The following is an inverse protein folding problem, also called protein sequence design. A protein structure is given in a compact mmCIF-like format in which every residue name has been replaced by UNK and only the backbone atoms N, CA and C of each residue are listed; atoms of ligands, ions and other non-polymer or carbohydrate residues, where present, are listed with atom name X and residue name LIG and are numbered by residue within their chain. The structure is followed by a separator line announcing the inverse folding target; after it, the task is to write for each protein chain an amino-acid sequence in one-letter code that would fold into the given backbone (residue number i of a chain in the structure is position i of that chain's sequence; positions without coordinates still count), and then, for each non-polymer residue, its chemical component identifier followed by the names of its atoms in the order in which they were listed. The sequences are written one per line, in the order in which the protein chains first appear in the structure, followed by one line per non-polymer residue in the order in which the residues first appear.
data_IF_517085004107
#
_entry.id   IF_517085004107
#
_cell.length_a   1.000
_cell.length_b   1.000
_cell.length_c   1.000
_cell.angle_alpha   90.00
_cell.angle_beta   90.00
_cell.angle_gamma   90.00
#
_symmetry.space_group_name_H-M   'P 1'
#
loop_
_entity.id
_entity.type
_entity.pdbx_description
1 polymer ?
#
# COMPACT_ATOMS: atom_id res chain seq x y z
N UNK A 1 7.23 -14.71 -11.59
CA UNK A 1 8.08 -12.97 -11.84
C UNK A 1 6.64 -12.33 -12.45
N UNK A 2 6.73 -11.05 -12.49
CA UNK A 2 5.76 -10.22 -12.67
C UNK A 2 5.84 -9.28 -13.31
N UNK A 3 5.11 -9.03 -15.04
CA UNK A 3 5.77 -8.32 -15.89
C UNK A 3 3.99 -7.18 -16.40
N UNK A 4 3.85 -6.82 -15.74
CA UNK A 4 2.48 -6.41 -15.84
C UNK A 4 2.51 -4.90 -15.18
N UNK A 5 1.38 -3.91 -16.58
CA UNK A 5 1.11 -2.37 -16.05
C UNK A 5 1.88 -1.21 -16.67
N UNK A 6 2.71 -2.14 -17.74
CA UNK A 6 4.06 -1.25 -18.01
C UNK A 6 3.66 -0.20 -19.16
N UNK A 7 2.04 0.19 -19.82
CA UNK A 7 1.66 0.91 -20.47
C UNK A 7 1.45 0.76 -21.62
N UNK A 8 1.89 -0.28 -21.53
CA UNK A 8 2.10 -1.09 -22.89
C UNK A 8 2.06 -2.63 -23.35
N UNK A 9 1.48 -3.27 -24.21
CA UNK A 9 1.09 -4.86 -24.22
C UNK A 9 2.62 -5.65 -24.70
N UNK A 10 3.57 -4.53 -24.81
CA UNK A 10 5.30 -5.05 -25.03
C UNK A 10 5.83 -5.31 -23.92
N UNK A 11 5.66 -6.04 -23.64
CA UNK A 11 6.42 -5.87 -22.06
C UNK A 11 8.08 -6.47 -21.90
N UNK A 12 8.58 -7.18 -22.92
CA UNK A 12 9.64 -7.77 -23.15
C UNK A 12 10.03 -7.29 -24.76
N UNK A 13 10.88 -6.33 -24.95
CA UNK A 13 11.37 -5.84 -26.28
C UNK A 13 13.10 -6.60 -26.40
N UNK A 14 13.06 -7.41 -27.55
CA UNK A 14 14.46 -7.51 -28.16
C UNK A 14 15.06 -6.07 -28.73
N UNK A 15 16.39 -5.82 -28.59
CA UNK A 15 16.66 -4.98 -29.65
C UNK A 15 17.08 -5.57 -30.97
N UNK A 16 16.05 -4.54 -32.04
CA UNK A 16 16.53 -5.08 -33.77
C UNK A 16 17.82 -5.06 -33.82
N UNK A 17 19.10 -4.37 -33.52
CA UNK A 17 20.47 -4.27 -33.94
C UNK A 17 21.73 -5.32 -33.15
N UNK A 18 21.04 -5.82 -32.24
CA UNK A 18 22.20 -6.56 -31.69
C UNK A 18 22.36 -8.05 -31.84
N UNK A 19 23.22 -8.69 -31.26
CA UNK A 19 23.20 -10.05 -31.66
C UNK A 19 21.64 -10.85 -30.93
N UNK A 20 21.86 -12.11 -31.59
CA UNK A 20 20.47 -12.85 -31.24
C UNK A 20 20.28 -13.22 -30.02
N UNK A 21 19.36 -12.43 -29.49
CA UNK A 21 18.47 -12.29 -27.90
C UNK A 21 17.77 -13.48 -27.29
N UNK A 22 18.04 -14.08 -26.14
CA UNK A 22 17.14 -15.79 -26.08
C UNK A 22 16.45 -15.21 -24.52
N UNK A 23 15.44 -15.60 -24.55
CA UNK A 23 14.28 -15.85 -22.95
C UNK A 23 13.77 -16.93 -22.66
N UNK A 24 13.71 -17.12 -22.26
CA UNK A 24 13.26 -18.68 -20.76
C UNK A 24 12.09 -18.05 -19.81
N UNK A 25 10.85 -18.02 -20.00
CA UNK A 25 10.19 -17.96 -19.43
C UNK A 25 9.26 -18.98 -18.56
N UNK A 26 9.10 -19.61 -16.99
CA UNK A 26 8.07 -20.21 -16.77
C UNK A 26 8.16 -19.45 -15.50
N UNK A 27 6.29 -19.85 -14.86
CA UNK A 27 6.06 -19.12 -13.76
C UNK A 27 5.87 -17.40 -13.82
N UNK A 28 5.80 -16.94 -14.43
CA UNK A 28 5.59 -15.45 -14.91
C UNK A 28 3.94 -15.36 -15.49
N UNK A 29 3.70 -14.08 -14.60
CA UNK A 29 2.55 -13.21 -15.22
C UNK A 29 2.76 -12.18 -16.05
N UNK A 30 2.66 -12.34 -17.36
CA UNK A 30 2.76 -10.58 -18.27
C UNK A 30 1.79 -10.57 -19.15
N UNK A 31 1.57 -9.18 -18.83
CA UNK A 31 0.42 -8.48 -19.52
C UNK A 31 0.39 -9.28 -21.56
N UNK A 32 -0.40 -9.49 -21.75
CA UNK A 32 -0.11 -10.23 -23.09
C UNK A 32 -0.12 -11.46 -23.27
N UNK A 33 0.51 -12.19 -22.17
CA UNK A 33 1.33 -13.32 -22.53
C UNK A 33 2.27 -14.00 -23.20
N UNK A 34 2.31 -14.91 -24.21
CA UNK A 34 3.55 -14.95 -25.36
C UNK A 34 3.82 -13.39 -26.12
N UNK A 35 2.77 -12.98 -26.31
CA UNK A 35 1.91 -11.88 -27.70
C UNK A 35 2.92 -10.59 -26.90
N UNK A 36 2.90 -10.29 -25.64
CA UNK A 36 3.45 -9.60 -24.83
C UNK A 36 5.41 -9.39 -24.92
N UNK A 37 5.98 -10.34 -25.96
CA UNK A 37 7.17 -10.22 -26.25
C UNK A 37 7.60 -10.36 -27.47
N UNK A 38 8.08 -9.14 -27.95
CA UNK A 38 8.23 -8.87 -29.20
C UNK A 38 10.07 -8.98 -29.60
N UNK A 39 9.94 -10.23 -30.63
CA UNK A 39 11.39 -10.43 -30.21
C UNK A 39 12.07 -9.63 -31.98
N UNK A 40 11.66 -8.66 -32.54
CA UNK A 40 12.00 -8.20 -33.09
C UNK A 40 12.75 -9.08 -34.53
N UNK A 41 11.84 -10.13 -34.69
CA UNK A 41 12.96 -11.43 -35.51
C UNK A 41 14.30 -12.03 -35.41
N UNK A 42 14.72 -11.34 -34.14
CA UNK A 42 15.90 -11.51 -33.60
C UNK A 42 16.77 -12.37 -32.42
N UNK A 43 15.26 -12.83 -32.01
CA UNK A 43 15.52 -14.48 -30.66
C UNK A 43 14.45 -14.97 -30.84
N UNK A 44 14.78 -15.80 -29.48
CA UNK A 44 13.82 -17.14 -29.32
C UNK A 44 13.55 -16.95 -27.81
N UNK A 45 11.88 -16.89 -28.24
CA UNK A 45 11.36 -17.17 -26.88
C UNK A 45 10.73 -18.98 -26.29
N UNK A 46 11.44 -19.37 -25.39
CA UNK A 46 10.85 -20.22 -24.71
C UNK A 46 10.36 -20.48 -23.44
N UNK A 47 9.02 -20.67 -23.66
CA UNK A 47 7.58 -20.86 -23.32
C UNK A 47 7.36 -21.90 -22.31
N UNK A 48 7.55 -22.24 -20.99
CA UNK A 48 7.61 -23.20 -20.06
C UNK A 48 6.28 -22.97 -19.19
N UNK A 49 6.16 -23.97 -18.70
CA UNK A 49 4.96 -24.14 -17.47
C UNK A 49 4.53 -23.05 -16.97
N UNK A 50 3.28 -22.42 -15.96
CA UNK A 50 3.26 -21.59 -15.14
C UNK A 50 2.99 -20.44 -15.75
N UNK A 51 3.19 -19.97 -16.68
CA UNK A 51 3.00 -18.61 -16.70
C UNK A 51 1.57 -18.56 -17.43
N UNK A 52 1.05 -16.98 -17.23
CA UNK A 52 -0.35 -16.64 -17.22
C UNK A 52 0.04 -15.10 -17.15
N UNK A 53 -1.75 -14.84 -17.46
CA UNK A 53 -1.94 -13.62 -18.16
C UNK A 53 -3.37 -13.21 -17.61
N UNK A 54 -3.22 -12.83 -16.51
CA UNK A 54 -3.84 -12.11 -15.42
C UNK A 54 -3.98 -11.36 -14.39
N UNK A 55 -4.71 -10.10 -14.24
CA UNK A 55 -3.98 -9.05 -13.46
C UNK A 55 -3.58 -9.11 -11.97
N UNK A 56 -1.89 -9.06 -11.75
CA UNK A 56 -1.80 -9.06 -10.29
C UNK A 56 -2.30 -7.88 -9.40
N UNK A 57 -3.14 -8.43 -8.43
CA UNK A 57 -3.89 -7.56 -7.63
C UNK A 57 -2.95 -7.07 -6.46
N UNK A 58 -1.81 -6.64 -6.35
CA UNK A 58 -1.24 -5.79 -5.21
C UNK A 58 -1.79 -5.19 -4.25
N UNK A 59 -1.40 -4.96 -2.89
CA UNK A 59 -1.88 -4.38 -2.19
C UNK A 59 -1.88 -2.93 -1.97
N UNK A 60 -0.53 -2.74 -2.10
CA UNK A 60 -0.13 -1.34 -2.02
C UNK A 60 1.27 -0.95 -3.05
N UNK A 61 1.19 -1.71 -4.64
CA UNK A 61 2.27 -1.36 -5.02
C UNK A 61 2.84 -0.06 -5.13
N UNK A 62 2.12 0.99 -4.76
CA UNK A 62 2.32 2.48 -5.19
C UNK A 62 3.25 2.75 -3.95
N UNK A 63 3.02 2.40 -3.22
CA UNK A 63 3.91 2.60 -1.48
C UNK A 63 5.02 1.90 -1.47
N UNK A 64 5.42 1.14 -2.14
CA UNK A 64 5.88 -0.47 -2.34
C UNK A 64 6.07 -1.39 -1.21
N UNK A 65 4.74 -1.44 -1.22
CA UNK A 65 4.05 -2.38 -0.33
C UNK A 65 3.73 -3.63 -1.78
N UNK A 66 4.72 -4.67 -2.42
CA UNK A 66 4.72 -5.15 -3.25
C UNK A 66 3.70 -6.94 -2.88
N UNK A 67 3.47 -6.93 -1.52
CA UNK A 67 2.44 -8.10 -1.48
C UNK A 67 1.19 -7.73 -2.18
N UNK A 68 0.31 -9.13 -2.17
CA UNK A 68 -0.95 -9.73 -2.66
C UNK A 68 -1.90 -9.08 -2.02
N UNK A 69 -3.27 -9.01 -2.50
CA UNK A 69 -4.53 -8.96 -1.85
C UNK A 69 -4.50 -10.45 -2.20
N UNK A 70 -5.42 -11.15 -0.96
CA UNK A 70 -6.19 -12.17 -1.10
C UNK A 70 -6.72 -13.02 -2.38
N UNK A 71 -6.98 -11.92 -2.93
CA UNK A 71 -8.06 -12.61 -4.29
C UNK A 71 -7.27 -12.36 -5.54
N UNK A 72 -5.78 -11.89 -5.11
CA UNK A 72 -4.94 -11.97 -6.55
C UNK A 72 -4.57 -13.36 -6.88
N UNK A 73 -5.00 -13.16 -9.02
CA UNK A 73 -4.08 -15.11 -8.84
C UNK A 73 -3.34 -14.94 -8.98
N UNK A 74 -2.06 -13.98 -8.28
CA UNK A 74 -0.91 -14.86 -8.45
C UNK A 74 -0.87 -15.13 -7.02
N UNK A 75 -1.21 -15.01 -6.06
CA UNK A 75 -1.29 -16.05 -4.95
C UNK A 75 -1.31 -17.76 -5.18
N UNK A 76 -0.31 -18.03 -4.34
CA UNK A 76 -0.08 -19.80 -4.58
C UNK A 76 0.44 -20.16 -5.94
N UNK A 77 0.69 -19.36 -6.80
CA UNK A 77 0.62 -18.89 -8.33
C UNK A 77 2.27 -19.73 -8.72
N UNK A 78 3.52 -19.54 -7.72
CA UNK A 78 4.42 -19.60 -8.08
C UNK A 78 5.41 -21.35 -7.97
N UNK A 79 6.96 -21.36 -7.62
CA UNK A 79 6.49 -22.87 -7.74
C UNK A 79 8.06 -22.39 -7.04
N UNK A 80 8.06 -23.74 -5.54
CA UNK A 80 9.75 -23.64 -4.97
C UNK A 80 10.40 -24.17 -5.90
N UNK A 81 10.13 -24.69 -6.90
CA UNK A 81 11.42 -25.61 -8.02
C UNK A 81 11.15 -25.60 -9.36
N UNK A 82 12.36 -24.79 -10.26
CA UNK A 82 12.27 -25.14 -11.70
C UNK A 82 13.31 -25.36 -11.98
N UNK A 83 13.30 -26.44 -13.41
CA UNK A 83 14.93 -26.86 -13.83
C UNK A 83 14.87 -27.10 -15.21
N UNK A 84 15.63 -26.36 -16.15
CA UNK A 84 15.26 -25.99 -17.65
C UNK A 84 16.73 -26.69 -17.89
N UNK A 85 17.06 -27.64 -19.01
CA UNK A 85 18.10 -27.83 -19.25
C UNK A 85 19.50 -28.39 -18.70
N UNK A 86 19.08 -28.55 -17.42
CA UNK A 86 19.60 -29.55 -16.34
C UNK A 86 20.39 -28.34 -15.42
N UNK A 87 19.67 -26.89 -15.91
CA UNK A 87 19.87 -25.88 -14.76
C UNK A 87 18.59 -25.67 -13.78
N UNK A 88 19.28 -25.52 -12.51
CA UNK A 88 18.51 -25.21 -11.74
C UNK A 88 17.85 -23.81 -11.98
N UNK A 89 17.21 -22.92 -12.24
CA UNK A 89 16.37 -21.98 -12.42
C UNK A 89 15.72 -21.28 -10.60
N UNK A 90 14.78 -22.07 -10.18
CA UNK A 90 13.70 -21.83 -8.82
C UNK A 90 14.25 -22.85 -7.62
N UNK A 91 14.33 -22.78 -6.77
CA UNK A 91 14.96 -23.70 -5.48
C UNK A 91 14.94 -22.51 -4.30
N UNK A 92 13.47 -23.18 -3.96
CA UNK A 92 12.88 -22.60 -2.21
C UNK A 92 12.44 -24.25 -1.70
N UNK A 93 13.26 -23.50 -0.32
CA UNK A 93 12.76 -24.51 0.83
C UNK A 93 11.34 -24.38 1.50
N UNK A 94 10.76 -24.94 2.01
CA UNK A 94 8.91 -24.85 2.84
C UNK A 94 9.11 -23.74 3.80
N UNK A 95 9.65 -23.19 4.10
CA UNK A 95 10.25 -22.23 5.04
C UNK A 95 10.45 -20.46 4.57
N UNK A 96 10.78 -20.70 2.98
CA UNK A 96 10.93 -19.40 2.26
C UNK A 96 9.67 -19.20 1.55
N UNK A 97 8.68 -19.84 2.05
CA UNK A 97 7.40 -19.39 1.19
C UNK A 97 6.34 -19.78 2.17
N UNK A 98 5.26 -18.90 1.92
CA UNK A 98 3.93 -18.82 2.40
C UNK A 98 2.88 -20.35 1.65
N UNK A 99 1.62 -20.83 2.23
CA UNK A 99 0.55 -21.20 1.46
C UNK A 99 1.19 -22.43 0.94
N UNK A 100 0.56 -23.13 -0.39
CA UNK A 100 0.32 -24.32 -1.06
C UNK A 100 1.78 -24.08 -1.78
N UNK A 101 2.18 -23.10 -2.73
CA UNK A 101 3.26 -22.51 -2.90
C UNK A 101 3.96 -21.32 -3.21
N UNK A 102 4.66 -20.73 -3.62
CA UNK A 102 5.43 -19.33 -3.60
C UNK A 102 4.63 -18.61 -4.44
N UNK A 103 4.05 -17.13 -3.57
CA UNK A 103 3.77 -16.07 -4.71
C UNK A 103 4.13 -15.96 -5.44
N UNK A 104 3.44 -15.34 -6.89
CA UNK A 104 4.31 -15.34 -8.04
C UNK A 104 4.33 -14.03 -8.08
N UNK A 105 5.97 -13.64 -8.23
CA UNK A 105 6.49 -12.31 -8.34
C UNK A 105 6.30 -10.95 -7.15
N UNK A 106 6.20 -11.67 -6.14
CA UNK A 106 5.67 -10.80 -5.40
C UNK A 106 5.58 -11.32 -3.84
N UNK A 107 6.29 -10.19 -2.88
CA UNK A 107 6.58 -10.29 -1.57
C UNK A 107 5.49 -11.12 -1.01
N UNK A 108 6.05 -12.32 -0.32
CA UNK A 108 5.46 -13.66 0.18
C UNK A 108 4.63 -12.53 1.48
N UNK A 109 3.44 -12.65 1.28
CA UNK A 109 2.54 -12.36 2.79
C UNK A 109 2.31 -13.19 3.85
N UNK A 110 2.28 -12.74 5.06
CA UNK A 110 1.97 -13.62 6.21
C UNK A 110 0.69 -13.63 6.13
N UNK A 111 -0.03 -14.81 6.60
CA UNK A 111 -1.53 -15.07 6.75
C UNK A 111 -2.08 -14.06 7.57
N UNK A 112 -1.72 -12.51 7.23
CA UNK A 112 -1.99 -11.82 8.40
C UNK A 112 -3.59 -11.93 8.42
N UNK A 113 -4.46 -12.28 9.08
CA UNK A 113 -5.90 -11.35 9.97
C UNK A 113 -6.49 -10.59 8.68
N UNK A 114 -7.59 -11.68 8.13
CA UNK A 114 -8.47 -10.82 7.07
C UNK A 114 -8.77 -9.61 7.50
N UNK A 115 -8.66 -8.56 6.40
CA UNK A 115 -9.10 -7.18 6.73
C UNK A 115 -10.56 -6.84 6.43
N UNK A 116 -11.42 -6.96 7.35
CA UNK A 116 -12.88 -6.59 7.21
C UNK A 116 -13.14 -5.09 7.05
N UNK A 117 -12.09 -4.01 7.49
CA UNK A 117 -12.35 -2.81 7.43
C UNK A 117 -11.39 -2.05 7.13
N UNK A 118 -10.98 -2.23 5.55
CA UNK A 118 -9.80 -1.43 5.67
C UNK A 118 -10.03 0.22 5.13
N UNK A 119 -9.40 0.93 6.03
CA UNK A 119 -9.59 2.39 5.89
C UNK A 119 -8.10 3.07 5.95
N UNK A 120 -8.16 2.89 4.38
CA UNK A 120 -7.11 4.17 3.77
C UNK A 120 -7.52 5.12 3.22
N UNK A 121 -6.75 5.81 2.88
CA UNK A 121 -7.43 7.34 2.52
C UNK A 121 -7.77 7.40 1.02
N UNK A 122 -8.91 8.19 1.22
CA UNK A 122 -9.97 7.91 -0.15
C UNK A 122 -10.26 6.81 -0.48
N UNK A 123 -10.54 5.68 0.49
CA UNK A 123 -11.33 4.54 0.36
C UNK A 123 -12.76 5.52 0.15
N UNK A 124 -13.50 4.91 -0.55
CA UNK A 124 -15.29 5.08 -0.73
C UNK A 124 -15.72 3.98 -0.73
N UNK A 125 -17.19 3.84 -0.10
CA UNK A 125 -18.44 3.11 -0.21
C UNK A 125 -19.76 3.96 -0.51
N UNK A 126 -20.07 3.92 -1.65
CA UNK A 126 -21.40 4.52 -1.88
C UNK A 126 -22.48 3.08 -1.88
N UNK A 127 -23.59 3.16 -0.73
CA UNK A 127 -24.39 2.56 -0.56
C UNK A 127 -25.57 2.43 -1.41
N UNK A 128 -26.54 2.07 -1.54
CA UNK A 128 -27.70 2.77 -2.20
C UNK A 128 -29.38 2.16 -1.61
N UNK A 129 -30.29 2.65 -1.31
CA UNK A 129 -31.49 1.88 -1.49
C UNK A 129 -32.33 2.19 -2.71
N UNK A 130 -31.92 2.88 -3.53
CA UNK A 130 -32.78 3.16 -4.96
C UNK A 130 -33.66 4.89 -4.92
N UNK A 131 -34.15 5.08 -3.82
CA UNK A 131 -34.51 6.80 -3.31
C UNK A 131 -33.14 7.59 -2.37
N UNK A 132 -32.41 6.90 -1.36
CA UNK A 132 -31.62 7.77 -0.99
C UNK A 132 -29.84 6.78 -1.28
N UNK A 133 -29.20 7.83 -0.37
CA UNK A 133 -27.49 6.81 -1.04
C UNK A 133 -26.87 7.70 0.91
N UNK A 134 -26.12 6.35 1.02
CA UNK A 134 -24.75 6.58 2.55
C UNK A 134 -23.85 6.14 1.70
N UNK A 135 -23.10 7.75 1.51
CA UNK A 135 -21.45 7.80 1.27
C UNK A 135 -20.79 7.28 2.11
N UNK A 136 -19.92 7.19 2.63
CA UNK A 136 -18.95 6.62 3.41
C UNK A 136 -17.40 6.84 2.65
N UNK A 137 -16.85 8.31 3.34
CA UNK A 137 -15.07 8.03 2.29
C UNK A 137 -14.41 8.21 3.55
N UNK A 138 -13.30 7.59 3.31
CA UNK A 138 -12.40 7.76 4.25
C UNK A 138 -11.11 9.36 3.78
N UNK A 139 -11.39 10.25 4.70
CA UNK A 139 -11.44 11.67 4.40
C UNK A 139 -9.91 12.35 4.86
N UNK A 140 -9.53 11.89 5.94
CA UNK A 140 -7.69 12.01 6.26
C UNK A 140 -7.17 11.19 7.59
N UNK A 141 -6.52 11.17 8.06
CA UNK A 141 -5.56 10.25 9.09
C UNK A 141 -5.07 11.07 9.88
N UNK A 142 -5.39 11.38 11.42
CA UNK A 142 -4.16 11.72 12.28
C UNK A 142 -4.09 10.74 13.17
N UNK A 143 -2.48 11.13 14.35
CA UNK A 143 -2.41 10.78 15.23
C UNK A 143 -2.45 10.90 16.69
N UNK A 144 -2.95 10.56 17.40
CA UNK A 144 -3.37 10.39 18.80
C UNK A 144 -2.76 9.68 19.64
N UNK A 145 -1.89 10.07 20.94
CA UNK A 145 -1.22 9.35 21.72
C UNK A 145 -0.70 7.90 20.77
N UNK A 146 0.19 8.28 19.53
CA UNK A 146 0.69 8.11 19.17
C UNK A 146 0.20 6.04 18.19
N UNK A 147 -1.09 6.71 18.24
CA UNK A 147 -2.15 5.42 17.70
C UNK A 147 -2.71 6.60 16.03
N UNK A 148 -2.33 5.75 15.63
CA UNK A 148 -2.90 6.26 13.64
C UNK A 148 -4.69 5.74 14.07
N UNK A 149 -5.14 7.24 13.74
CA UNK A 149 -6.76 7.08 13.47
C UNK A 149 -7.02 7.29 12.14
N UNK A 150 -8.16 7.36 11.59
CA UNK A 150 -8.83 7.57 10.30
C UNK A 150 -10.47 7.92 10.40
N UNK A 151 -9.88 9.43 9.75
CA UNK A 151 -11.25 10.17 10.23
C UNK A 151 -12.36 9.98 8.82
N UNK A 152 -13.61 9.78 8.24
CA UNK A 152 -14.24 9.62 7.43
C UNK A 152 -15.45 10.35 7.56
N UNK A 153 -16.01 10.20 6.12
CA UNK A 153 -17.58 11.23 6.02
C UNK A 153 -18.52 10.06 7.70
N UNK A 154 -19.43 10.88 8.21
CA UNK A 154 -20.23 10.44 9.48
C UNK A 154 -21.03 9.39 8.92
N UNK A 155 -21.29 8.31 9.68
CA UNK A 155 -21.91 7.19 9.32
C UNK A 155 -23.40 7.43 8.95
N UNK A 156 -24.00 8.52 10.03
CA UNK A 156 -25.13 8.72 9.89
C UNK A 156 -25.28 10.25 9.12
N UNK A 157 -26.04 10.82 8.42
CA UNK A 157 -26.51 11.71 8.15
C UNK A 157 -26.74 12.67 9.03
N UNK A 158 -26.88 12.79 10.19
CA UNK A 158 -27.49 13.66 10.97
C UNK A 158 -26.62 14.08 11.98
N UNK A 159 -25.83 13.42 12.00
CA UNK A 159 -24.48 14.04 13.75
C UNK A 159 -23.82 14.78 13.47
N UNK A 160 -23.46 15.41 12.61
CA UNK A 160 -22.97 16.89 12.31
C UNK A 160 -21.53 16.40 12.63
N UNK A 161 -21.17 15.35 12.00
CA UNK A 161 -19.11 15.42 12.17
C UNK A 161 -18.55 14.87 11.66
N UNK A 162 -17.72 14.37 11.86
CA UNK A 162 -16.69 12.97 10.81
C UNK A 162 -16.56 12.29 12.06
N UNK A 163 -16.29 11.08 11.84
CA UNK A 163 -16.12 9.44 12.67
C UNK A 163 -14.95 9.57 12.26
N UNK A 164 -14.26 8.87 13.60
CA UNK A 164 -12.77 8.47 13.56
C UNK A 164 -12.77 7.13 14.10
N UNK A 165 -12.17 6.27 13.35
CA UNK A 165 -11.73 4.90 13.61
C UNK A 165 -10.39 4.65 13.61
N UNK A 166 -9.71 3.83 14.64
CA UNK A 166 -8.23 3.01 14.34
C UNK A 166 -8.93 1.44 14.20
N UNK A 167 -7.70 0.56 13.81
CA UNK A 167 -7.78 -0.38 13.50
C UNK A 167 -6.29 -1.43 14.47
N UNK A 168 -6.65 -2.09 15.23
CA UNK A 168 -5.86 -3.26 15.84
C UNK A 168 -6.13 -4.32 15.91
N UNK A 169 -5.24 -5.15 14.95
CA UNK A 169 -5.28 -6.75 14.83
C UNK A 169 -6.51 -6.33 14.26
N UNK A 170 -7.41 -7.56 14.69
CA UNK A 170 -9.14 -7.83 13.89
C UNK A 170 -10.13 -6.68 15.18
N UNK A 171 -9.67 -5.82 15.51
CA UNK A 171 -10.92 -4.69 16.47
C UNK A 171 -10.54 -3.74 15.25
N UNK A 172 -12.04 -3.23 15.51
CA UNK A 172 -11.94 -1.65 15.29
C UNK A 172 -12.25 -0.93 16.36
N UNK A 173 -11.85 -0.11 16.64
CA UNK A 173 -12.10 1.15 17.32
C UNK A 173 -12.57 2.72 17.35
N UNK A 174 -13.58 3.04 17.81
CA UNK A 174 -14.65 4.36 17.77
C UNK A 174 -14.05 5.03 18.66
N UNK A 175 -13.46 6.18 18.29
CA UNK A 175 -13.61 7.55 19.17
C UNK A 175 -14.58 8.42 19.31
N UNK A 176 -15.81 8.72 19.86
CA UNK A 176 -16.46 9.60 20.61
C UNK A 176 -15.32 10.64 20.90
N UNK A 177 -15.24 11.94 20.52
CA UNK A 177 -14.53 12.85 21.06
C UNK A 177 -13.28 12.21 22.36
N UNK A 178 -13.27 11.93 23.21
CA UNK A 178 -12.17 11.75 24.06
C UNK A 178 -12.24 10.18 24.48
N UNK A 179 -13.40 9.27 24.28
CA UNK A 179 -13.74 8.43 24.58
C UNK A 179 -13.06 7.05 23.84
N UNK A 180 -12.64 6.23 23.90
CA UNK A 180 -12.79 5.19 22.70
C UNK A 180 -13.48 3.66 22.73
N UNK A 181 -14.44 3.40 22.25
CA UNK A 181 -14.98 2.21 22.38
C UNK A 181 -14.78 1.03 21.53
N UNK A 182 -14.80 -0.14 21.44
CA UNK A 182 -14.62 -1.32 20.40
C UNK A 182 -15.96 -1.44 20.00
N UNK A 183 -16.02 -1.19 18.34
CA UNK A 183 -17.07 -1.00 17.25
C UNK A 183 -16.90 -2.62 17.01
N UNK A 184 -15.82 -2.94 16.38
CA UNK A 184 -16.06 -4.31 15.68
C UNK A 184 -15.00 -5.46 16.15
N UNK A 185 -15.19 -6.51 16.50
CA UNK A 185 -14.27 -7.49 16.67
C UNK A 185 -14.66 -8.89 15.60
N UNK A 186 -13.65 -8.75 14.76
CA UNK A 186 -13.51 -9.68 13.56
C UNK A 186 -13.17 -11.31 13.81
N UNK A 187 -12.27 -11.21 15.42
CA UNK A 187 -12.05 -12.53 15.97
C UNK A 187 -12.92 -12.95 16.78
N UNK A 188 -13.97 -12.29 17.35
CA UNK A 188 -15.12 -12.33 18.28
C UNK A 188 -15.60 -13.88 17.66
N UNK A 189 -16.13 -15.08 18.91
CA UNK A 189 -17.02 -16.09 18.18
C UNK A 189 -18.20 -15.94 17.95
N UNK A 190 -18.68 -16.95 17.21
CA UNK A 190 -20.48 -16.33 16.56
C UNK A 190 -21.32 -16.01 17.97
N UNK A 191 -22.22 -15.25 17.70
CA UNK A 191 -22.58 -15.15 19.17
C UNK A 191 -22.26 -14.01 20.37
N UNK A 192 -20.89 -13.71 20.04
CA UNK A 192 -20.58 -12.74 21.06
C UNK A 192 -20.79 -11.38 20.70
N UNK A 193 -21.18 -10.91 22.01
CA UNK A 193 -21.83 -9.80 22.48
C UNK A 193 -20.82 -8.28 23.21
N UNK A 194 -21.04 -7.32 23.07
CA UNK A 194 -20.43 -6.29 23.70
C UNK A 194 -21.23 -5.21 23.53
N UNK A 195 -20.54 -4.08 24.63
CA UNK A 195 -21.10 -2.44 24.64
C UNK A 195 -20.39 -1.72 23.27
N UNK A 196 -20.60 -0.87 22.77
CA UNK A 196 -20.05 0.14 21.79
C UNK A 196 -20.62 1.32 22.42
N UNK A 197 -19.78 2.23 22.49
CA UNK A 197 -19.81 3.61 22.55
C UNK A 197 -20.38 4.03 21.01
N UNK A 198 -21.69 3.95 20.67
CA UNK A 198 -21.82 4.86 19.60
C UNK A 198 -21.49 6.11 19.04
N UNK A 199 -21.25 6.96 17.94
CA UNK A 199 -21.24 8.21 18.54
C UNK A 199 -22.93 9.12 18.88
N UNK A 200 -22.66 9.97 19.86
CA UNK A 200 -23.45 10.27 20.71
C UNK A 200 -25.54 10.03 20.50
N UNK A 201 -25.67 9.66 21.33
CA UNK A 201 -26.01 9.96 22.75
C UNK A 201 -26.06 8.28 23.21
N UNK A 202 -26.19 7.18 22.38
CA UNK A 202 -26.68 5.90 22.94
C UNK A 202 -25.45 4.91 23.15
N UNK A 203 -25.44 4.27 24.53
CA UNK A 203 -24.82 2.88 24.31
C UNK A 203 -25.62 1.74 23.40
N UNK A 204 -24.54 0.91 22.81
CA UNK A 204 -24.91 0.67 21.37
C UNK A 204 -24.69 -1.44 22.14
N UNK A 205 -25.39 -2.03 21.91
CA UNK A 205 -24.65 -3.64 22.24
C UNK A 205 -24.50 -4.34 20.80
N UNK A 206 -23.38 -4.38 20.68
CA UNK A 206 -22.85 -5.05 19.20
C UNK A 206 -22.79 -6.61 19.55
N UNK A 207 -23.79 -7.41 18.63
CA UNK A 207 -23.01 -8.62 18.33
C UNK A 207 -22.52 -9.31 17.31
N UNK A 208 -21.73 -10.30 16.64
CA UNK A 208 -21.87 -11.00 15.73
C UNK A 208 -22.96 -11.80 15.52
N UNK A 209 -23.48 -11.93 14.31
CA UNK A 209 -24.56 -12.98 14.39
C UNK A 209 -24.75 -13.73 12.93
N UNK A 210 -23.40 -13.50 12.16
CA UNK A 210 -23.07 -14.31 11.09
C UNK A 210 -21.56 -14.40 10.39
N UNK A 211 -21.56 -15.53 10.07
CA UNK A 211 -19.95 -16.13 9.69
C UNK A 211 -20.03 -16.46 8.25
N UNK A 212 -19.09 -16.38 7.15
CA UNK A 212 -18.89 -16.99 5.97
C UNK A 212 -20.62 -16.95 5.04
N UNK A 213 -20.96 -15.60 5.53
CA UNK A 213 -22.44 -15.06 4.65
C UNK A 213 -21.98 -14.63 3.48
N UNK A 214 -23.11 -14.85 2.23
CA UNK A 214 -22.83 -14.81 1.11
C UNK A 214 -23.72 -13.62 0.50
N UNK A 215 -23.19 -12.33 0.33
CA UNK A 215 -23.82 -11.33 -0.39
C UNK A 215 -24.20 -10.87 -1.30
N UNK A 216 -25.38 -10.74 -2.07
CA UNK A 216 -25.26 -9.55 -3.35
C UNK A 216 -25.91 -8.81 -3.34
N UNK A 217 -25.05 -8.00 -4.17
CA UNK A 217 -25.38 -6.61 -4.23
C UNK A 217 -25.03 -6.02 -5.58
N UNK A 218 -25.66 -4.80 -5.99
CA UNK A 218 -25.65 -4.02 -7.74
C UNK A 218 -23.68 -3.99 -7.59
N UNK A 219 -23.01 -3.99 -6.91
CA UNK A 219 -21.29 -4.14 -7.00
C UNK A 219 -20.80 -5.27 -7.24
N UNK A 220 -21.66 -6.65 -7.51
CA UNK A 220 -21.00 -8.06 -7.25
C UNK A 220 -21.81 -8.42 -5.84
N UNK A 221 -21.12 -10.00 -5.61
CA UNK A 221 -20.98 -11.02 -4.85
C UNK A 221 -20.63 -11.08 -4.01
N UNK A 222 -20.22 -11.30 -2.56
CA UNK A 222 -18.90 -10.90 -1.55
C UNK A 222 -19.73 -12.31 -0.94
N UNK A 223 -18.20 -12.90 -1.03
CA UNK A 223 -18.61 -14.12 0.08
C UNK A 223 -17.41 -14.20 1.11
N UNK A 224 -17.81 -14.96 2.25
CA UNK A 224 -16.90 -14.52 3.42
C UNK A 224 -17.15 -13.62 4.52
N UNK A 225 -18.54 -12.96 4.24
CA UNK A 225 -18.97 -12.02 5.13
C UNK A 225 -19.60 -12.38 6.28
N UNK A 226 -18.92 -11.49 7.11
CA UNK A 226 -19.23 -11.07 8.55
C UNK A 226 -20.84 -10.27 8.82
N UNK A 227 -21.24 -10.91 9.32
CA UNK A 227 -22.72 -9.85 10.04
C UNK A 227 -22.70 -9.52 11.61
N UNK A 228 -23.11 -8.13 11.97
CA UNK A 228 -22.83 -7.98 12.80
C UNK A 228 -24.31 -7.08 13.01
N UNK A 229 -25.09 -7.52 13.71
CA UNK A 229 -26.00 -6.81 14.70
C UNK A 229 -25.80 -5.29 15.62
N UNK A 230 -26.55 -4.41 15.70
CA UNK A 230 -25.84 -3.31 16.69
C UNK A 230 -27.48 -2.61 17.01
N UNK A 231 -27.34 -2.64 18.55
CA UNK A 231 -28.74 -2.41 18.91
C UNK A 231 -28.50 -0.41 19.47
N UNK A 232 -29.15 0.30 19.08
CA UNK A 232 -29.22 1.78 19.64
C UNK A 232 -30.53 2.41 20.26
N UNK A 233 -31.18 2.05 21.88
CA UNK A 233 -31.97 1.95 22.75
C UNK A 233 -32.51 1.04 21.97
N UNK A 234 -33.94 0.86 22.14
CA UNK A 234 -35.22 0.23 21.69
C UNK A 234 -35.92 0.73 20.31
N UNK A 235 -35.70 1.73 19.45
CA UNK A 235 -36.46 1.62 18.07
C UNK A 235 -35.59 1.65 17.14
N UNK A 236 -33.99 1.27 17.12
CA UNK A 236 -33.54 1.37 16.41
C UNK A 236 -32.10 0.20 16.08
N UNK A 237 -32.50 -0.66 15.05
CA UNK A 237 -30.95 -1.37 14.73
C UNK A 237 -30.89 -1.17 13.61
N UNK A 238 -29.12 -2.20 13.41
CA UNK A 238 -28.73 -2.14 12.06
C UNK A 238 -27.94 -3.33 12.37
N UNK A 239 -28.03 -3.94 11.34
CA UNK A 239 -27.17 -5.01 10.51
C UNK A 239 -26.76 -4.80 9.27
N UNK A 240 -24.87 -4.28 9.74
CA UNK A 240 -23.84 -4.85 8.31
C UNK A 240 -23.15 -5.76 8.27
N UNK A 241 -23.22 -6.02 7.20
CA UNK A 241 -22.27 -7.10 6.42
C UNK A 241 -21.27 -6.38 5.89
N UNK A 242 -20.12 -6.92 6.33
CA UNK A 242 -18.93 -6.37 5.91
C UNK A 242 -18.02 -8.40 5.37
N UNK A 243 -17.43 -7.59 4.07
CA UNK A 243 -16.19 -8.62 3.17
C UNK A 243 -14.86 -8.27 3.43
N UNK A 244 -14.49 -9.32 3.44
CA UNK A 244 -13.23 -9.18 3.14
C UNK A 244 -12.26 -8.21 2.23
N UNK A 245 -11.33 -7.40 2.59
CA UNK A 245 -10.44 -6.63 1.56
C UNK A 245 -11.85 -5.70 1.19
N UNK A 246 -12.84 -5.54 1.50
CA UNK A 246 -13.88 -4.12 0.94
C UNK A 246 -14.76 -3.36 1.75
N UNK A 247 -14.89 -4.26 3.11
CA UNK A 247 -15.36 -4.03 4.22
C UNK A 247 -17.09 -4.14 4.00
N UNK A 248 -17.97 -2.82 4.36
CA UNK A 248 -19.08 -2.70 4.49
C UNK A 248 -19.87 -2.65 2.86
N UNK A 249 -20.31 -4.28 2.82
CA UNK A 249 -21.07 -4.42 1.22
C UNK A 249 -22.58 -3.79 1.68
N UNK A 250 -22.85 -4.30 2.48
CA UNK A 250 -24.72 -4.22 2.86
C UNK A 250 -24.93 -3.24 4.19
N UNK A 251 -26.13 -3.06 4.23
CA UNK A 251 -26.72 -2.36 5.65
C UNK A 251 -28.28 -2.08 5.70
N UNK A 252 -28.92 -3.03 6.67
CA UNK A 252 -30.16 -2.90 6.89
C UNK A 252 -30.27 -2.23 8.46
N UNK A 253 -31.11 -0.86 7.78
CA UNK A 253 -31.40 -0.17 9.29
C UNK A 253 -32.86 -0.46 9.44
N UNK A 254 -33.32 -0.81 10.61
CA UNK A 254 -34.47 -0.96 10.95
C UNK A 254 -34.69 0.22 12.12
N UNK A 255 -36.22 0.79 12.10
CA UNK A 255 -36.49 1.85 13.01
C UNK A 255 -38.27 1.55 12.70
N UNK A 256 -39.13 2.57 13.57
CA UNK A 256 -40.40 1.45 13.99
C UNK A 256 -41.24 2.13 12.58
N UNK A 257 -40.92 2.79 11.07
CA UNK A 257 -40.76 3.11 9.71
C UNK A 257 -41.24 1.55 9.70
N UNK A 258 -39.96 0.56 9.71
CA UNK A 258 -39.87 -0.58 8.74
C UNK A 258 -38.08 -0.60 8.74
N UNK A 259 -37.61 -1.60 7.99
CA UNK A 259 -36.63 -1.92 7.60
C UNK A 259 -36.06 -1.54 5.89
N UNK A 260 -35.02 -0.52 6.03
CA UNK A 260 -34.50 0.48 4.57
C UNK A 260 -33.17 -0.35 4.39
N UNK A 261 -32.83 -1.08 3.62
CA UNK A 261 -31.75 -1.68 3.02
C UNK A 261 -30.44 -0.66 2.11
N UNK A 262 -29.68 -0.71 2.35
CA UNK A 262 -28.58 0.06 1.61
C UNK A 262 -27.34 -1.29 1.34
N UNK A 263 -27.02 -1.54 -0.28
CA UNK A 263 -26.60 -1.74 -0.75
C UNK A 263 -25.41 -1.33 -1.63
N UNK A 264 -24.25 -1.97 -1.63
CA UNK A 264 -23.04 -1.08 -2.09
C UNK A 264 -23.02 -1.65 -3.46
N UNK A 265 -23.54 0.15 -4.13
CA UNK A 265 -23.24 -0.22 -5.89
C UNK A 265 -21.77 0.26 -6.65
N UNK A 266 -21.14 0.83 -5.27
CA UNK A 266 -20.08 1.13 -5.95
C UNK A 266 -19.08 1.30 -5.03
N UNK A 267 -17.63 0.72 -4.79
CA UNK A 267 -16.51 0.66 -4.23
C UNK A 267 -15.24 1.28 -5.05
N UNK A 268 -14.76 2.36 -4.52
CA UNK A 268 -14.04 3.04 -5.39
C UNK A 268 -12.74 2.94 -4.65
N UNK A 269 -11.64 2.40 -5.58
CA UNK A 269 -10.43 2.11 -5.59
C UNK A 269 -9.48 2.94 -4.35
N UNK A 270 -8.46 2.98 -3.73
CA UNK A 270 -7.48 2.42 -2.84
C UNK A 270 -6.14 3.59 -4.38
N UNK A 271 -7.40 4.53 -4.75
CA UNK A 271 -6.66 5.40 -6.06
C UNK A 271 -6.61 6.62 -5.53
N UNK A 272 -6.01 6.99 -4.84
CA UNK A 272 -5.58 8.73 -5.18
C UNK A 272 -4.56 8.80 -6.34
N UNK A 273 -5.31 9.36 -7.51
CA UNK A 273 -5.05 10.34 -8.14
C UNK A 273 -4.44 11.65 -7.48
N UNK A 274 -3.23 11.71 -7.36
CA UNK A 274 -2.59 13.07 -6.53
C UNK A 274 -3.53 13.25 -5.35
N UNK A 275 -2.90 13.10 -3.97
CA UNK A 275 -2.99 13.72 -2.84
C UNK A 275 -1.87 13.36 -2.10
N UNK A 276 -1.43 14.86 -2.11
CA UNK A 276 -0.54 16.12 -1.14
C UNK A 276 -0.92 15.33 0.34
N UNK A 277 -0.57 14.98 1.46
CA UNK A 277 -0.34 15.05 2.37
C UNK A 277 1.36 16.23 2.62
N UNK A 278 1.06 17.55 2.81
CA UNK A 278 2.12 17.97 2.87
C UNK A 278 2.81 17.72 4.25
N UNK A 279 4.66 17.30 4.28
CA UNK A 279 5.80 17.57 5.35
C UNK A 279 5.84 16.41 5.86
N UNK A 280 5.03 15.04 5.92
CA UNK A 280 6.25 14.24 5.96
C UNK A 280 6.56 12.79 4.95
N UNK A 281 7.65 13.07 4.57
CA UNK A 281 8.33 11.83 3.73
C UNK A 281 8.16 10.71 4.48
N UNK A 282 7.59 9.53 3.50
CA UNK A 282 7.31 8.22 3.93
C UNK A 282 8.46 7.26 3.77
N UNK A 283 9.54 8.04 3.12
CA UNK A 283 10.89 7.49 2.24
C UNK A 283 12.32 8.13 2.68
N UNK A 284 13.32 7.44 3.10
CA UNK A 284 14.64 7.95 3.22
C UNK A 284 15.20 7.91 1.56
N UNK A 285 15.25 9.15 1.47
CA UNK A 285 15.41 9.85 -0.23
C UNK A 285 16.05 10.84 0.03
N UNK A 286 17.42 10.44 -1.28
CA UNK A 286 17.62 12.00 -1.52
C UNK A 286 16.56 12.05 -2.98
N UNK A 287 15.84 13.46 -2.81
CA UNK A 287 14.81 13.49 -4.03
C UNK A 287 15.47 14.84 -4.59
N UNK A 288 16.56 15.66 -4.40
CA UNK A 288 16.64 16.57 -5.34
C UNK A 288 17.94 16.79 -5.36
N UNK A 289 18.83 16.56 -6.13
CA UNK A 289 20.23 17.34 -6.86
C UNK A 289 19.95 18.09 -7.98
N UNK A 290 20.01 19.69 -7.85
CA UNK A 290 20.04 20.75 -8.60
C UNK A 290 20.54 21.91 -8.53
N UNK A 291 21.37 22.55 -9.32
CA UNK A 291 21.65 21.58 -10.91
C UNK A 291 22.72 20.71 -10.91
N UNK A 292 22.68 20.16 -11.52
CA UNK A 292 23.44 19.01 -11.73
C UNK A 292 23.59 18.16 -13.34
N UNK A 293 24.42 18.61 -14.25
CA UNK A 293 26.01 18.99 -13.45
C UNK A 293 25.58 20.38 -13.20
N UNK A 294 26.50 21.56 -12.24
CA UNK A 294 26.70 22.71 -11.13
C UNK A 294 28.04 23.15 -11.77
N UNK A 295 27.99 24.34 -11.38
CA UNK A 295 29.22 25.34 -11.33
C UNK A 295 28.52 26.35 -9.89
N UNK A 296 29.76 27.32 -9.24
CA UNK A 296 30.26 26.08 -8.59
C UNK A 296 29.19 25.60 -7.38
N UNK A 297 28.07 25.57 -7.12
CA UNK A 297 26.81 25.75 -6.21
C UNK A 297 25.91 24.36 -6.83
N UNK A 298 25.20 23.72 -6.29
CA UNK A 298 24.25 22.45 -6.44
C UNK A 298 23.29 22.81 -5.13
N UNK A 299 22.08 22.57 -5.20
CA UNK A 299 21.23 22.27 -3.83
C UNK A 299 20.33 20.64 -4.07
N UNK A 300 21.09 20.57 -2.16
CA UNK A 300 20.79 19.21 -2.37
C UNK A 300 19.24 18.99 -1.09
N UNK A 301 18.70 18.11 -1.66
CA UNK A 301 17.20 17.76 -1.08
C UNK A 301 16.96 16.15 -1.04
N UNK A 302 16.78 15.71 0.40
CA UNK A 302 16.97 14.62 0.84
C UNK A 302 15.51 14.07 1.81
N UNK A 303 14.95 13.53 2.05
CA UNK A 303 13.95 12.99 3.22
C UNK A 303 14.16 12.05 4.34
N UNK A 304 13.65 12.28 5.41
CA UNK A 304 13.65 11.69 6.58
C UNK A 304 12.37 10.92 6.87
N UNK A 305 11.63 9.69 7.15
CA UNK A 305 10.70 9.37 7.38
C UNK A 305 10.41 9.07 9.02
N UNK A 306 11.90 9.39 9.81
CA UNK A 306 11.36 9.55 11.38
C UNK A 306 12.40 10.68 11.85
N UNK A 307 12.79 10.89 13.13
CA UNK A 307 13.93 11.71 13.40
C UNK A 307 15.10 10.68 13.70
N UNK A 308 16.22 11.10 13.28
CA UNK A 308 17.27 10.04 13.27
C UNK A 308 18.63 10.80 13.16
N UNK A 309 19.81 10.56 13.32
CA UNK A 309 21.13 10.42 13.49
C UNK A 309 21.22 10.60 12.09
N UNK A 310 21.42 12.10 10.95
CA UNK A 310 21.94 12.22 9.89
C UNK A 310 23.47 12.22 9.36
N UNK A 311 24.11 11.65 8.53
CA UNK A 311 25.28 12.29 8.02
C UNK A 311 25.17 12.21 6.72
N UNK A 312 25.09 13.78 6.16
CA UNK A 312 25.49 14.06 4.44
C UNK A 312 26.73 13.98 4.47
N UNK A 313 27.72 13.71 2.95
CA UNK A 313 29.16 13.40 3.06
C UNK A 313 30.00 13.29 1.50
N UNK A 314 30.07 14.07 1.13
CA UNK A 314 30.60 14.16 -0.25
C UNK A 314 32.22 13.38 -0.58
N UNK A 315 32.42 12.60 -1.80
CA UNK A 315 33.55 11.91 -2.01
C UNK A 315 33.90 12.03 -3.76
N UNK A 316 34.87 11.60 -3.74
CA UNK A 316 35.86 11.84 -5.21
C UNK A 316 35.38 10.32 -5.67
N UNK A 317 36.29 10.18 -6.28
CA UNK A 317 36.59 8.77 -7.17
C UNK A 317 37.03 7.73 -6.62
N UNK A 318 37.94 8.02 -6.05
CA UNK A 318 39.02 6.78 -5.13
C UNK A 318 38.08 6.45 -3.67
N UNK A 319 36.85 7.47 -3.47
CA UNK A 319 35.79 7.13 -2.17
C UNK A 319 36.90 7.81 -0.65
N UNK A 320 37.56 8.56 -1.10
CA UNK A 320 37.88 9.82 -0.32
C UNK A 320 36.78 10.95 0.24
N UNK A 321 36.76 11.02 1.38
CA UNK A 321 35.44 12.25 1.95
C UNK A 321 36.57 13.49 1.48
N UNK A 322 35.35 14.62 0.90
CA UNK A 322 36.13 15.24 0.33
C UNK A 322 35.59 16.98 1.41
N UNK A 323 34.18 16.56 1.86
CA UNK A 323 33.63 16.91 3.05
C UNK A 323 32.05 16.36 3.77
N UNK A 324 32.57 16.86 5.20
CA UNK A 324 30.96 16.39 5.67
C UNK A 324 30.18 18.03 5.60
N UNK A 325 28.61 17.47 5.15
CA UNK A 325 27.82 18.65 5.41
C UNK A 325 26.64 18.78 6.11
N UNK A 326 26.75 17.62 6.98
CA UNK A 326 25.79 17.17 7.80
C UNK A 326 26.26 15.90 8.66
N UNK A 327 26.00 15.84 9.82
CA UNK A 327 26.53 15.15 11.15
C UNK A 327 25.74 15.56 12.46
N UNK A 328 24.36 15.30 12.59
CA UNK A 328 23.60 16.14 13.63
C UNK A 328 22.15 14.97 13.60
N UNK A 329 21.53 15.04 14.48
CA UNK A 329 19.86 14.75 14.53
C UNK A 329 18.77 15.65 14.10
N UNK A 330 18.41 14.97 13.29
CA UNK A 330 17.18 15.70 12.74
C UNK A 330 16.19 15.38 12.20
N UNK A 331 14.90 15.96 12.42
CA UNK A 331 13.67 15.78 12.55
C UNK A 331 13.09 14.89 11.17
N UNK A 332 12.13 14.09 11.65
CA UNK A 332 11.10 13.43 10.11
C UNK A 332 11.02 14.87 9.14
N UNK A 333 10.81 14.34 8.14
CA UNK A 333 10.39 16.10 7.04
C UNK A 333 11.42 16.14 5.86
N UNK A 334 10.94 16.64 5.27
CA UNK A 334 12.24 17.31 4.01
C UNK A 334 12.90 18.47 4.33
N UNK A 335 14.96 18.08 3.58
CA UNK A 335 15.65 18.80 4.29
C UNK A 335 16.19 19.25 3.08
N UNK A 336 17.14 20.67 2.92
CA UNK A 336 17.70 21.02 1.98
C UNK A 336 18.76 21.85 2.70
N UNK A 337 19.81 21.57 1.81
CA UNK A 337 21.24 21.99 1.80
C UNK A 337 21.88 22.23 0.77
N UNK A 338 23.04 23.28 0.67
CA UNK A 338 23.99 23.38 -0.45
C UNK A 338 25.82 22.96 -0.47
N UNK A 339 26.01 22.65 -1.48
CA UNK A 339 27.28 22.29 -1.59
C UNK A 339 27.95 23.11 -2.65
N UNK A 340 28.90 23.98 -2.22
CA UNK A 340 29.81 24.90 -2.99
C UNK A 340 30.74 24.32 -3.74
N UNK A 341 31.28 23.11 -3.76
CA UNK A 341 32.02 22.38 -4.89
C UNK A 341 33.89 22.80 -3.77
N UNK A 342 33.61 22.69 -2.16
CA UNK A 342 34.49 22.60 -0.93
C UNK A 342 35.08 21.86 -0.88
N UNK A 343 36.05 21.67 -0.23
CA UNK A 343 36.47 20.56 0.93
C UNK A 343 36.26 21.04 1.90
N UNK A 344 36.69 20.10 3.15
CA UNK A 344 36.42 20.40 4.76
C UNK A 344 37.58 21.45 5.16
N UNK A 345 38.39 21.94 4.65
CA UNK A 345 39.76 22.76 4.54
C UNK A 345 39.30 24.19 3.70
N UNK A 346 37.72 24.41 3.32
CA UNK A 346 37.21 25.71 2.51
C UNK A 346 37.68 25.90 0.97
N UNK A 347 38.98 24.70 0.30
CA UNK A 347 39.53 24.65 -0.92
C UNK A 347 38.92 24.15 -1.63
N UNK A 348 38.54 25.06 -2.71
CA UNK A 348 37.74 24.72 -3.46
C UNK A 348 38.35 23.28 -4.30
N UNK A 349 37.19 21.78 -5.16
CA UNK A 349 37.91 20.76 -5.36
C UNK A 349 38.17 21.22 -7.26
N UNK A 350 38.65 20.17 -8.27
CA UNK A 350 38.89 20.50 -9.24
C UNK A 350 37.13 20.08 -10.36
N UNK A 351 36.98 20.50 -11.21
CA UNK A 351 35.91 19.80 -11.86
C UNK A 351 35.73 17.83 -12.20
N UNK A 352 35.00 17.87 -11.71
CA UNK A 352 34.64 16.41 -12.19
C UNK A 352 33.64 15.62 -11.19
N UNK A 353 33.67 14.44 -11.07
CA UNK A 353 32.83 13.26 -10.46
C UNK A 353 33.08 13.19 -9.22
N UNK A 354 31.80 13.52 -8.28
CA UNK A 354 31.92 13.43 -7.08
C UNK A 354 30.38 12.27 -6.39
N UNK A 355 30.65 11.84 -5.63
CA UNK A 355 29.53 11.26 -4.64
C UNK A 355 29.02 11.66 -3.56
N UNK A 356 27.77 11.97 -3.75
CA UNK A 356 27.09 12.79 -2.22
C UNK A 356 26.32 11.23 -1.60
N UNK A 357 26.75 11.20 -0.18
CA UNK A 357 26.08 10.12 0.75
C UNK A 357 25.31 10.79 1.45
N UNK A 358 23.61 9.83 1.77
CA UNK A 358 23.34 10.84 2.87
C UNK A 358 23.33 9.64 3.35
N UNK A 359 23.01 9.62 5.10
CA UNK A 359 23.27 7.88 5.76
C UNK A 359 22.96 8.24 6.90
N UNK A 360 21.24 7.64 7.66
CA UNK A 360 20.45 7.60 8.66
C UNK A 360 20.60 6.16 8.90
N UNK A 361 20.28 6.11 10.18
CA UNK A 361 19.54 4.71 10.95
C UNK A 361 20.33 3.12 10.66
N UNK A 362 21.51 3.85 10.02
CA UNK A 362 22.15 2.05 9.21
C UNK A 362 21.96 2.13 7.64
N UNK A 363 20.98 3.15 7.22
CA UNK A 363 20.49 2.82 6.17
C UNK A 363 21.60 4.28 4.84
N UNK A 364 22.49 4.07 4.14
CA UNK A 364 22.69 5.08 3.29
C UNK A 364 22.04 5.29 1.78
N UNK A 365 22.17 6.19 1.11
CA UNK A 365 21.40 6.60 -0.08
C UNK A 365 22.98 7.48 -0.99
N UNK A 366 23.05 6.98 -1.97
CA UNK A 366 23.88 7.77 -2.53
C UNK A 366 23.62 8.47 -4.24
N UNK A 367 24.35 9.38 -4.55
CA UNK A 367 23.76 9.97 -5.93
C UNK A 367 25.14 10.89 -6.47
N UNK A 368 25.30 10.53 -7.64
CA UNK A 368 26.45 11.48 -9.06
C UNK A 368 26.70 12.56 -8.85
N UNK A 369 27.15 13.25 -8.40
CA UNK A 369 27.01 15.02 -8.57
C UNK A 369 28.22 15.53 -9.77
N UNK A 370 28.08 15.94 -10.61
CA UNK A 370 29.33 16.55 -12.04
C UNK A 370 29.23 18.04 -11.85
N UNK A 371 30.05 18.51 -10.79
CA UNK A 371 30.89 19.45 -10.99
C UNK A 371 31.57 20.45 -12.18
N UNK A 372 31.25 21.71 -13.02
CA UNK A 372 31.56 22.02 -14.00
C UNK A 372 32.15 23.47 -13.70
N UNK A 373 33.06 23.94 -13.87
CA UNK A 373 33.61 24.73 -13.51
C UNK A 373 34.24 25.64 -14.86
#
# INVERSE_FOLDING_TARGET
SILWGNGSNDEVHFAAFDDSSRIVLGYTDITGGIDGIVTSDNGAVTWLEGNRDQPPLFADSLNGDFGLTRNSPAVDAGTAFLTWEGDTLVRLNATEYLGAAPDLGALERAPDTVNYFPLTYRNEWLLETGTDSLLLRVLDSVVINQERYWVTDPWYPDEGGPDTFRVAGNRVWFLAGRDESLLYDFAAPLGAEWEALGPAPFAATMRLTGVNETVSTPAGIFTDCLEFERFIGSDYSYRDWLAPETGLVQRDVTTFAGTVRYQLVYQGPLLSISDETPGQPRTFAITRVYPNPFNPVTTIQYTLPRESDVRVSVFNLRGDRIVTLVNRRESAGSHILQWNGRNDRGRSVASGVYFLSVESSGVYRKTKLLLVK
#
